data_IF_100292845227
#
_entry.id   IF_100292845227
#
_cell.length_a   1.000
_cell.length_b   1.000
_cell.length_c   1.000
_cell.angle_alpha   90.00
_cell.angle_beta   90.00
_cell.angle_gamma   90.00
#
_symmetry.space_group_name_H-M   'P 1'
#
loop_
_entity.id
_entity.type
_entity.pdbx_description
1 polymer ?
#
# COMPACT_ATOMS: atom_id res chain seq x y z
N UNK A 1 -27.69 -10.47 -7.03
CA UNK A 1 -27.04 -9.44 -7.26
C UNK A 1 -26.43 -9.79 -8.46
N UNK A 2 -26.84 -9.25 -9.98
CA UNK A 2 -25.96 -9.26 -10.94
C UNK A 2 -24.57 -8.90 -10.36
N UNK A 3 -23.92 -9.76 -10.82
CA UNK A 3 -22.31 -9.27 -10.54
C UNK A 3 -21.82 -8.96 -11.69
N UNK A 4 -21.32 -7.29 -11.80
CA UNK A 4 -21.00 -6.42 -12.80
C UNK A 4 -19.59 -7.14 -13.77
N UNK A 5 -20.40 -7.82 -14.76
CA UNK A 5 -19.60 -8.27 -15.90
C UNK A 5 -18.24 -7.37 -15.54
N UNK A 6 -17.13 -8.04 -15.24
CA UNK A 6 -15.62 -7.65 -15.36
C UNK A 6 -14.88 -7.15 -16.91
N UNK A 7 -15.04 -6.46 -17.57
CA UNK A 7 -14.71 -6.40 -18.74
C UNK A 7 -12.81 -6.44 -18.80
N UNK A 8 -12.30 -7.31 -19.70
CA UNK A 8 -11.04 -6.95 -20.24
C UNK A 8 -10.25 -5.80 -20.34
N UNK A 9 -9.28 -5.12 -20.34
CA UNK A 9 -8.53 -4.02 -20.50
C UNK A 9 -6.95 -3.72 -20.67
N UNK A 10 -6.37 -3.24 -21.06
CA UNK A 10 -4.94 -2.83 -21.38
C UNK A 10 -4.89 -1.62 -21.14
N UNK A 11 -3.94 -1.23 -20.43
CA UNK A 11 -3.46 0.03 -19.97
C UNK A 11 -1.52 0.13 -20.68
N UNK A 12 -1.78 1.29 -21.17
CA UNK A 12 -0.28 1.63 -21.83
C UNK A 12 0.76 2.11 -20.39
N UNK A 13 1.84 1.77 -20.72
CA UNK A 13 2.80 2.82 -19.45
C UNK A 13 2.79 3.50 -19.15
N UNK A 14 2.94 4.12 -17.49
CA UNK A 14 1.80 4.96 -16.67
C UNK A 14 0.51 5.49 -16.83
N UNK A 15 0.03 5.14 -17.47
CA UNK A 15 -1.25 4.48 -17.32
C UNK A 15 -2.90 4.15 -16.52
N UNK A 16 -3.30 5.31 -15.56
CA UNK A 16 -4.13 4.68 -14.43
C UNK A 16 -4.51 6.14 -13.67
N UNK A 17 -5.17 5.57 -12.87
CA UNK A 17 -5.17 6.71 -12.23
C UNK A 17 -4.41 6.97 -11.12
N UNK A 18 -4.10 8.04 -10.69
CA UNK A 18 -3.14 8.42 -9.93
C UNK A 18 -3.70 8.70 -8.27
N UNK A 19 -3.13 8.03 -6.89
CA UNK A 19 -3.52 8.96 -5.79
C UNK A 19 -2.09 9.06 -5.10
N UNK A 20 -2.20 10.25 -4.60
CA UNK A 20 -1.11 10.53 -3.37
C UNK A 20 -1.81 10.19 -2.20
N UNK A 21 -1.13 8.64 -1.89
CA UNK A 21 -1.36 8.30 -0.07
C UNK A 21 -0.32 8.89 0.55
N UNK A 22 -0.13 10.00 1.56
CA UNK A 22 0.49 9.96 2.15
C UNK A 22 1.75 10.40 2.36
N UNK A 23 1.90 10.68 0.40
CA UNK A 23 3.54 11.03 -0.38
C UNK A 23 3.66 10.65 -0.69
N UNK A 24 3.74 8.60 -0.60
CA UNK A 24 3.45 8.00 -1.92
C UNK A 24 2.43 7.93 -2.77
N UNK A 25 3.23 7.99 -4.16
CA UNK A 25 2.54 7.49 -4.97
C UNK A 25 1.75 6.69 -5.51
N UNK A 26 0.66 6.27 -5.93
CA UNK A 26 -0.01 4.93 -6.19
C UNK A 26 -0.65 4.97 -7.37
N UNK A 27 -0.30 3.97 -8.49
CA UNK A 27 -0.63 4.49 -10.26
C UNK A 27 -0.85 2.94 -10.52
N UNK A 28 -2.52 2.93 -10.53
CA UNK A 28 -3.57 1.74 -10.46
C UNK A 28 -3.23 0.64 -11.88
N UNK A 29 -2.74 -0.25 -11.94
CA UNK A 29 -2.89 -0.59 -12.47
C UNK A 29 -4.13 -1.70 -13.31
N UNK A 30 -4.81 -2.36 -11.90
CA UNK A 30 -6.23 -2.69 -11.70
C UNK A 30 -6.97 -2.41 -10.29
N UNK A 31 -8.37 -1.42 -10.43
CA UNK A 31 -8.56 -0.93 -8.81
C UNK A 31 -9.93 -2.50 -8.81
N UNK A 32 -9.85 -2.56 -7.67
CA UNK A 32 -10.57 -3.24 -7.02
C UNK A 32 -12.17 -3.54 -7.95
N UNK A 33 -12.68 -2.09 -8.40
CA UNK A 33 -13.98 -1.66 -8.88
C UNK A 33 -14.08 -2.29 -10.20
N UNK A 34 -12.76 -2.39 -10.96
CA UNK A 34 -12.50 -3.25 -12.03
C UNK A 34 -12.30 -4.59 -12.14
N UNK A 35 -11.95 -5.20 -10.98
CA UNK A 35 -11.75 -6.75 -10.99
C UNK A 35 -12.80 -7.09 -10.81
N UNK A 36 -14.20 -6.48 -10.27
CA UNK A 36 -15.24 -6.74 -9.05
C UNK A 36 -15.11 -7.73 -7.75
N UNK A 37 -13.96 -6.75 -7.29
CA UNK A 37 -13.07 -7.17 -5.77
C UNK A 37 -12.36 -7.91 -5.41
N UNK A 38 -11.94 -9.14 -6.79
CA UNK A 38 -11.32 -9.99 -6.92
C UNK A 38 -9.45 -9.80 -6.48
N UNK A 39 -9.26 -8.41 -6.19
CA UNK A 39 -7.93 -7.39 -6.30
C UNK A 39 -7.85 -6.27 -6.58
N UNK A 40 -6.71 -5.70 -6.06
CA UNK A 40 -6.44 -4.29 -6.09
C UNK A 40 -4.91 -4.57 -7.05
N UNK A 41 -4.01 -4.18 -7.82
CA UNK A 41 -2.65 -4.03 -8.41
C UNK A 41 -2.25 -2.23 -8.84
N UNK A 42 -1.39 -2.03 -8.30
CA UNK A 42 -0.77 -0.80 -8.44
C UNK A 42 0.70 -0.87 -8.27
N UNK A 43 1.15 0.43 -9.17
CA UNK A 43 2.35 0.66 -8.61
C UNK A 43 2.85 1.58 -7.68
N UNK A 44 3.47 1.16 -6.65
CA UNK A 44 3.83 2.77 -5.64
C UNK A 44 5.39 2.72 -5.69
N UNK A 45 5.26 4.25 -5.62
CA UNK A 45 6.55 5.02 -6.02
C UNK A 45 6.76 6.20 -4.34
N UNK A 46 7.46 5.10 -3.75
CA UNK A 46 8.49 5.42 -2.73
C UNK A 46 9.38 6.31 -2.46
N UNK A 47 9.18 7.38 -1.94
CA UNK A 47 10.07 8.40 -1.97
C UNK A 47 11.37 8.61 -0.96
N UNK A 48 12.55 8.61 -1.08
CA UNK A 48 13.46 8.33 -0.18
C UNK A 48 13.13 8.82 1.52
N UNK A 49 13.00 7.54 2.22
CA UNK A 49 13.11 7.94 3.78
C UNK A 49 11.38 7.70 3.85
N UNK A 50 10.57 7.81 2.95
CA UNK A 50 9.22 7.37 2.67
C UNK A 50 9.09 5.83 3.01
N UNK A 51 8.01 5.43 3.40
CA UNK A 51 6.94 4.10 3.35
C UNK A 51 6.22 4.05 4.38
N UNK A 52 5.02 2.79 4.95
CA UNK A 52 4.17 2.57 5.65
C UNK A 52 4.42 2.49 6.97
N UNK A 53 3.93 2.73 7.77
CA UNK A 53 4.07 2.71 9.25
C UNK A 53 3.54 1.14 9.38
N UNK A 54 3.86 0.43 10.76
CA UNK A 54 3.52 -0.95 10.62
C UNK A 54 2.36 -0.66 11.01
N UNK A 55 1.40 -1.86 9.90
CA UNK A 55 -0.26 -2.33 9.91
C UNK A 55 -0.53 -3.61 9.90
N UNK A 56 -1.39 -3.65 10.34
CA UNK A 56 -2.07 -5.06 9.61
C UNK A 56 -3.48 -5.24 8.90
N UNK A 57 -3.65 -5.89 8.16
CA UNK A 57 -5.06 -5.93 7.40
C UNK A 57 -5.69 -7.15 8.15
N UNK A 58 -6.86 -6.87 8.12
CA UNK A 58 -8.20 -7.68 8.38
C UNK A 58 -8.78 -8.52 7.29
N UNK A 59 -8.55 -8.27 6.02
CA UNK A 59 -9.04 -8.69 4.92
C UNK A 59 -8.61 -9.08 3.93
N UNK A 60 -7.12 -8.47 3.79
CA UNK A 60 -6.55 -8.55 2.59
C UNK A 60 -5.13 -9.21 2.82
N UNK A 61 -4.37 -10.18 1.92
CA UNK A 61 -3.05 -10.67 1.64
C UNK A 61 -2.79 -9.53 1.22
N UNK A 62 -1.37 -9.03 0.53
CA UNK A 62 -0.53 -7.50 0.46
C UNK A 62 0.49 -8.34 -0.46
N UNK A 63 1.26 -8.05 -1.39
CA UNK A 63 2.39 -8.42 -1.73
C UNK A 63 2.83 -7.37 -2.50
N UNK A 64 4.42 -7.51 -2.30
CA UNK A 64 5.37 -6.47 -2.53
C UNK A 64 5.86 -7.49 -3.91
N UNK A 65 6.42 -6.83 -5.56
CA UNK A 65 7.65 -7.19 -6.29
C UNK A 65 8.47 -5.86 -6.59
N UNK A 66 9.28 -5.81 -5.93
CA UNK A 66 10.34 -4.72 -6.46
C UNK A 66 10.76 -4.61 -7.99
N UNK A 67 10.39 -3.43 -8.27
CA UNK A 67 10.64 -3.21 -9.77
C UNK A 67 12.09 -2.06 -9.90
N UNK A 68 12.21 -1.38 -8.96
CA UNK A 68 13.11 -0.65 -9.03
C UNK A 68 14.16 -0.11 -7.47
N UNK A 69 15.11 0.82 -7.25
CA UNK A 69 15.43 0.91 -5.58
C UNK A 69 15.39 -0.31 -4.81
N UNK A 70 15.25 0.14 -3.40
CA UNK A 70 15.35 -0.70 -2.45
C UNK A 70 14.37 -0.48 -1.14
N UNK A 71 13.97 -1.24 -0.93
CA UNK A 71 13.05 -1.38 0.18
C UNK A 71 13.44 -2.23 1.66
N UNK A 72 13.61 -1.53 2.79
CA UNK A 72 13.61 -2.36 4.14
C UNK A 72 12.20 -2.87 4.40
N UNK A 73 12.36 -4.02 5.03
CA UNK A 73 10.62 -4.77 5.46
C UNK A 73 11.23 -5.29 6.50
N UNK A 74 9.88 -5.52 7.83
CA UNK A 74 9.83 -5.57 8.93
C UNK A 74 8.66 -6.37 9.24
N UNK A 75 8.66 -7.76 9.13
CA UNK A 75 7.03 -8.35 9.55
C UNK A 75 7.11 -9.47 10.72
N UNK A 76 5.82 -9.66 11.17
CA UNK A 76 5.58 -10.12 12.47
C UNK A 76 6.28 -11.85 12.25
N UNK A 77 7.27 -12.37 13.22
CA UNK A 77 8.03 -13.81 13.20
C UNK A 77 9.33 -13.35 12.81
N UNK A 78 9.35 -12.51 12.54
CA UNK A 78 10.86 -12.49 11.95
C UNK A 78 11.69 -11.75 12.73
N UNK A 79 13.12 -11.80 13.46
CA UNK A 79 13.61 -11.13 13.90
C UNK A 79 14.50 -10.08 13.27
N UNK A 80 14.39 -9.86 12.35
CA UNK A 80 15.61 -8.81 11.44
C UNK A 80 14.43 -8.56 10.38
N UNK A 81 15.23 -6.82 10.01
CA UNK A 81 14.36 -6.45 8.59
C UNK A 81 15.15 -6.71 7.28
N UNK A 82 14.79 -7.16 6.70
CA UNK A 82 14.84 -7.62 5.59
C UNK A 82 14.88 -5.94 4.14
N UNK A 83 16.33 -6.08 3.53
CA UNK A 83 16.62 -5.85 2.41
C UNK A 83 15.83 -6.25 1.52
N UNK A 84 14.84 -5.83 0.56
CA UNK A 84 14.39 -5.95 -0.51
C UNK A 84 14.96 -5.35 -2.27
N UNK A 85 15.79 -5.93 -2.66
CA UNK A 85 16.28 -5.62 -3.96
C UNK A 85 15.33 -5.33 -5.46
N UNK A 86 15.64 -4.84 -6.16
CA UNK A 86 14.53 -5.62 -8.01
C UNK A 86 14.73 -6.49 -7.89
N UNK A 87 13.83 -7.04 -8.26
CA UNK A 87 13.84 -8.67 -8.52
C UNK A 87 12.56 -9.33 -7.32
N UNK A 88 13.10 -8.97 -5.63
CA UNK A 88 12.75 -9.33 -4.90
C UNK A 88 11.36 -9.23 -4.63
N UNK A 89 10.57 -10.16 -3.52
CA UNK A 89 9.22 -10.24 -3.77
C UNK A 89 9.16 -10.24 -1.89
N UNK A 90 7.94 -9.67 -1.60
CA UNK A 90 7.70 -10.05 0.16
C UNK A 90 5.94 -10.28 -0.23
N UNK A 91 5.55 -11.00 0.94
CA UNK A 91 3.86 -11.43 1.06
C UNK A 91 4.10 -11.09 2.57
N UNK A 92 2.77 -10.16 2.67
CA UNK A 92 2.29 -10.05 3.98
C UNK A 92 0.70 -10.68 3.50
N UNK A 93 1.25 -11.99 4.45
CA UNK A 93 -0.15 -12.18 5.17
C UNK A 93 -1.51 -11.51 5.71
N UNK A 94 -2.78 -11.19 5.36
CA UNK A 94 -3.69 -11.32 6.10
C UNK A 94 -3.37 -11.67 7.77
N UNK A 95 -3.98 -10.25 8.66
CA UNK A 95 -3.62 -10.84 10.28
C UNK A 95 -2.51 -10.62 10.44
N UNK A 96 -1.49 -10.42 9.89
CA UNK A 96 0.51 -10.22 10.19
C UNK A 96 0.70 -8.60 9.87
N UNK A 97 1.23 -8.36 11.21
CA UNK A 97 1.78 -7.20 11.17
C UNK A 97 3.15 -6.72 10.30
N UNK A 98 3.06 -5.88 9.53
CA UNK A 98 4.46 -5.43 8.50
C UNK A 98 4.55 -3.77 8.37
N UNK A 99 5.86 -3.46 7.91
CA UNK A 99 6.44 -1.96 7.77
C UNK A 99 7.45 -2.21 6.29
N UNK A 100 7.10 -1.14 5.22
CA UNK A 100 8.17 -0.63 4.77
C UNK A 100 8.84 0.33 4.76
N UNK A 101 9.70 0.61 4.36
CA UNK A 101 10.30 1.91 4.39
C UNK A 101 11.64 1.62 3.10
N UNK A 102 11.66 2.75 2.41
CA UNK A 102 12.86 3.07 1.20
C UNK A 102 13.90 3.58 2.13
N UNK A 103 14.83 2.83 2.20
CA UNK A 103 15.72 3.48 2.91
C UNK A 103 17.37 4.20 1.81
N UNK A 104 16.93 4.02 0.69
CA UNK A 104 17.69 4.85 -0.82
C UNK A 104 17.45 6.13 -0.79
N UNK A 105 18.61 6.52 -1.74
CA UNK A 105 18.28 8.09 -1.86
C UNK A 105 17.96 8.27 -3.17
N UNK A 106 16.95 7.00 -3.63
CA UNK A 106 16.23 7.56 -4.74
C UNK A 106 14.72 6.72 -4.75
N UNK A 107 13.90 7.20 -5.17
CA UNK A 107 12.36 6.74 -5.39
C UNK A 107 12.59 5.24 -5.80
N UNK A 108 12.31 4.42 -4.69
CA UNK A 108 11.35 3.10 -4.95
C UNK A 108 10.29 2.93 -6.02
N UNK A 109 10.29 1.72 -6.50
CA UNK A 109 9.11 1.56 -7.34
C UNK A 109 8.81 -0.08 -6.87
N UNK A 110 7.48 -0.08 -6.68
CA UNK A 110 6.92 -1.44 -6.15
C UNK A 110 5.42 -1.68 -6.70
N UNK A 111 5.71 -3.01 -7.48
CA UNK A 111 4.06 -3.69 -8.04
C UNK A 111 3.46 -3.67 -6.46
N UNK A 112 2.28 -3.59 -6.22
CA UNK A 112 1.80 -4.31 -4.96
C UNK A 112 0.38 -4.83 -5.15
N UNK A 113 0.09 -5.78 -4.87
CA UNK A 113 -1.43 -6.80 -4.98
C UNK A 113 -2.23 -6.69 -3.68
N UNK A 114 -3.12 -6.62 -3.60
CA UNK A 114 -3.99 -7.11 -2.63
C UNK A 114 -5.18 -7.64 -3.05
N UNK A 115 -5.24 -8.64 -2.24
CA UNK A 115 -6.25 -9.78 -3.09
C UNK A 115 -7.10 -10.28 -1.24
N UNK A 116 -8.55 -10.25 -1.27
CA UNK A 116 -9.29 -9.70 -2.33
C UNK A 116 -9.14 -7.52 -2.37
N UNK A 117 -9.54 -6.96 -2.92
CA UNK A 117 -9.66 -5.61 -2.95
C UNK A 117 -10.12 -5.05 -1.56
N UNK A 118 -11.24 -5.34 -1.10
CA UNK A 118 -12.21 -5.26 0.11
C UNK A 118 -12.06 -3.92 0.35
N UNK A 119 -12.22 -2.99 -0.48
CA UNK A 119 -12.29 -1.59 0.11
C UNK A 119 -11.14 -0.65 -0.14
N UNK A 120 -9.64 -0.91 -0.23
CA UNK A 120 -8.62 -0.53 -0.06
C UNK A 120 -8.24 0.31 -0.82
N UNK A 121 -8.61 0.35 -1.91
CA UNK A 121 -9.12 2.01 -3.52
C UNK A 121 -9.94 2.85 -2.63
N UNK A 122 -10.83 2.24 -2.00
CA UNK A 122 -11.52 3.65 -1.35
C UNK A 122 -10.84 4.07 -0.25
N UNK A 123 -10.34 3.56 0.92
CA UNK A 123 -9.87 4.10 1.94
C UNK A 123 -8.35 5.10 1.21
N UNK A 124 -7.76 4.59 0.15
CA UNK A 124 -6.76 4.93 -0.26
C UNK A 124 -7.11 6.43 -0.99
N UNK A 125 -8.29 6.56 -2.37
CA UNK A 125 -9.05 8.10 -1.98
C UNK A 125 -9.17 8.64 -1.09
N UNK A 126 -9.89 7.65 0.14
CA UNK A 126 -10.17 9.07 1.17
C UNK A 126 -8.84 9.93 1.91
N UNK A 127 -7.51 8.88 2.32
CA UNK A 127 -6.12 9.32 2.17
C UNK A 127 -5.58 10.17 1.49
N UNK A 128 -5.80 10.26 -0.21
CA UNK A 128 -5.63 11.29 -1.23
C UNK A 128 -6.08 12.64 -0.69
N UNK A 129 -7.36 12.72 -0.71
CA UNK A 129 -8.40 13.88 -0.56
C UNK A 129 -7.96 14.44 0.67
N UNK A 130 -8.02 13.40 1.68
CA UNK A 130 -6.99 14.03 3.21
C UNK A 130 -5.70 15.04 3.21
N UNK A 131 -5.12 14.26 2.33
CA UNK A 131 -3.85 14.72 1.85
C UNK A 131 -3.95 16.30 0.90
N UNK A 132 -4.30 15.88 0.28
CA UNK A 132 -4.49 17.30 -0.26
C UNK A 132 -4.81 18.53 0.26
N UNK A 133 -5.44 18.35 1.26
CA UNK A 133 -5.50 19.70 2.56
C UNK A 133 -4.51 20.12 3.27
N UNK A 134 -3.18 19.54 2.94
CA UNK A 134 -1.99 19.17 3.73
C UNK A 134 -1.85 18.15 4.35
N UNK A 135 -0.42 17.80 5.16
CA UNK A 135 -0.33 16.92 6.10
C UNK A 135 -1.77 16.44 6.93
N UNK A 136 -2.23 15.37 6.79
CA UNK A 136 -2.81 14.86 7.33
C UNK A 136 -3.20 14.82 9.05
N UNK A 137 -3.71 14.76 10.23
CA UNK A 137 -3.18 14.56 11.67
C UNK A 137 -3.31 13.10 11.67
N UNK A 138 -2.05 12.17 12.32
CA UNK A 138 -2.42 10.77 12.80
C UNK A 138 -3.48 10.11 12.73
N UNK A 139 -4.29 10.70 13.67
CA UNK A 139 -5.44 10.36 14.59
C UNK A 139 -6.89 9.98 13.38
N UNK A 140 -6.46 10.50 11.89
CA UNK A 140 -7.64 11.11 11.08
C UNK A 140 -6.87 10.21 9.96
N UNK A 141 -5.67 10.11 10.26
CA UNK A 141 -5.15 8.71 9.58
C UNK A 141 -5.71 6.74 9.70
N UNK A 142 -5.60 7.22 11.02
CA UNK A 142 -5.84 5.91 11.88
C UNK A 142 -7.25 5.63 11.90
N UNK A 143 -7.90 6.79 11.88
CA UNK A 143 -10.07 6.63 11.42
C UNK A 143 -9.94 6.66 10.54
N UNK A 144 -9.45 6.81 8.99
CA UNK A 144 -10.06 6.45 7.81
C UNK A 144 -9.61 4.91 7.48
N UNK A 145 -8.21 4.44 8.13
CA UNK A 145 -7.68 3.62 7.60
C UNK A 145 -8.41 2.27 8.55
N UNK A 146 -8.99 2.24 10.38
CA UNK A 146 -10.04 1.19 10.32
C UNK A 146 -11.42 1.16 9.84
N UNK A 147 -11.70 2.49 8.90
CA UNK A 147 -13.03 1.92 8.75
C UNK A 147 -12.92 0.51 7.44
N UNK A 148 -11.46 0.14 6.97
CA UNK A 148 -11.19 -0.55 6.24
C UNK A 148 -10.87 -1.96 6.83
N UNK A 149 -10.61 -2.20 7.60
CA UNK A 149 -9.82 -3.12 8.56
C UNK A 149 -8.57 -3.21 8.65
N UNK A 150 -8.01 -1.77 8.05
CA UNK A 150 -6.45 -1.79 8.68
C UNK A 150 -6.02 -1.18 10.00
N UNK A 151 -5.55 -2.09 10.52
CA UNK A 151 -4.77 -0.83 11.98
C UNK A 151 -3.36 -1.19 11.92
N UNK A 152 -3.16 0.68 12.01
CA UNK A 152 -1.67 1.63 12.17
C UNK A 152 -1.37 1.13 13.24
N UNK A 153 -0.51 0.79 13.29
CA UNK A 153 0.36 1.19 14.92
C UNK A 153 1.02 2.94 14.85
N UNK A 154 0.66 3.66 15.77
CA UNK A 154 1.13 5.24 15.70
C UNK A 154 2.75 4.22 15.81
N UNK A 155 3.60 5.36 15.58
CA UNK A 155 5.17 5.40 15.89
C UNK A 155 5.28 5.48 17.35
N UNK A 156 6.11 4.40 17.73
CA UNK A 156 6.51 4.26 19.69
C UNK A 156 7.01 5.67 19.66
N UNK A 157 6.73 5.70 20.99
CA UNK A 157 7.12 7.29 21.37
C UNK A 157 8.58 7.18 21.74
N UNK A 158 9.65 8.46 21.30
CA UNK A 158 11.00 8.12 21.28
C UNK A 158 11.66 8.05 22.84
N UNK A 159 12.29 6.68 22.88
CA UNK A 159 12.51 6.68 24.16
C UNK A 159 12.83 7.73 25.18
N UNK A 160 12.76 7.59 26.38
CA UNK A 160 12.82 8.50 27.53
C UNK A 160 14.28 8.49 27.76
#
# INVERSE_FOLDING_TARGET
MDAKATAAFVREPAAGSTLNVLGITHIYKAAGTETAGSFSLWESVVPPGAGTPPHTHAHEDEAFYVLSGELVIEFEGDSAPHRVAPGGFFFGARGRRHAIRNVGDKPARVLVLCAPSCGLDQMFAELDAATAAGKPEMGKVVAIAAKYGVTIEPPADPPR
#
